data_IF_821684990994
#
_entry.id   IF_821684990994
#
_cell.length_a   1.000
_cell.length_b   1.000
_cell.length_c   1.000
_cell.angle_alpha   90.00
_cell.angle_beta   90.00
_cell.angle_gamma   90.00
#
_symmetry.space_group_name_H-M   'P 1'
#
loop_
_entity.id
_entity.type
_entity.pdbx_description
1 polymer ?
#
# COMPACT_ATOMS: atom_id res chain seq x y z
N UNK A 1 31.00 33.68 -69.17
CA UNK A 1 30.22 31.82 -68.69
C UNK A 1 31.02 31.55 -67.59
N UNK A 2 29.62 31.81 -66.33
CA UNK A 2 29.99 30.43 -65.17
C UNK A 2 28.27 30.75 -64.17
N UNK A 3 27.86 29.77 -64.73
CA UNK A 3 26.39 29.20 -64.29
C UNK A 3 26.31 29.14 -62.48
N UNK A 4 25.30 30.18 -61.82
CA UNK A 4 24.85 29.84 -60.61
C UNK A 4 24.72 28.53 -59.92
N UNK A 5 24.74 27.72 -59.49
CA UNK A 5 23.92 26.82 -58.33
C UNK A 5 23.85 27.06 -57.10
N UNK A 6 22.19 27.32 -57.18
CA UNK A 6 21.56 27.43 -55.31
C UNK A 6 21.48 25.94 -54.86
N UNK A 7 21.91 25.64 -54.15
CA UNK A 7 21.78 24.82 -52.85
C UNK A 7 20.18 24.91 -52.42
N UNK A 8 19.78 24.22 -52.72
CA UNK A 8 18.30 23.99 -51.90
C UNK A 8 18.57 23.26 -50.36
N UNK A 9 18.37 23.61 -49.04
CA UNK A 9 18.56 23.27 -48.08
C UNK A 9 16.74 23.13 -47.84
N UNK A 10 16.32 22.19 -47.94
CA UNK A 10 15.07 21.40 -47.53
C UNK A 10 14.95 21.14 -46.01
N UNK A 11 14.66 22.26 -45.13
CA UNK A 11 14.04 22.43 -43.64
C UNK A 11 13.18 21.87 -43.37
N UNK A 12 13.27 20.31 -42.82
CA UNK A 12 12.42 19.52 -42.50
C UNK A 12 11.78 19.92 -40.96
N UNK A 13 10.86 21.24 -41.23
CA UNK A 13 10.04 20.98 -39.53
C UNK A 13 9.40 19.74 -38.92
N UNK A 14 10.16 18.82 -38.20
CA UNK A 14 9.90 18.12 -37.11
C UNK A 14 8.61 18.72 -36.46
N UNK A 15 6.87 18.47 -36.66
CA UNK A 15 5.87 18.64 -35.42
C UNK A 15 6.53 17.78 -34.79
N UNK A 16 7.29 19.01 -33.52
CA UNK A 16 7.13 17.90 -32.06
C UNK A 16 5.75 17.63 -31.28
N UNK A 17 4.26 16.50 -31.97
CA UNK A 17 3.32 16.15 -31.30
C UNK A 17 3.26 16.65 -29.72
N UNK A 18 3.00 17.67 -29.61
CA UNK A 18 2.77 17.99 -27.91
C UNK A 18 1.27 17.05 -27.84
N UNK A 19 1.91 16.03 -26.58
CA UNK A 19 1.26 15.02 -25.79
C UNK A 19 0.41 15.74 -25.17
N UNK A 20 -0.90 16.19 -25.77
CA UNK A 20 -1.76 16.03 -24.91
C UNK A 20 -2.36 15.21 -24.14
N UNK A 21 -2.02 14.99 -22.92
CA UNK A 21 -2.40 14.37 -22.13
C UNK A 21 -3.37 14.67 -21.17
N UNK A 22 -4.15 14.43 -21.56
CA UNK A 22 -5.71 14.83 -20.75
C UNK A 22 -5.63 14.97 -19.20
N UNK A 23 -5.59 15.39 -18.61
CA UNK A 23 -4.94 15.06 -17.11
C UNK A 23 -6.55 14.74 -16.54
N UNK A 24 -6.82 13.63 -16.55
CA UNK A 24 -8.45 13.09 -16.15
C UNK A 24 -8.60 13.46 -15.11
N UNK A 25 -9.68 13.85 -14.98
CA UNK A 25 -10.69 14.59 -13.49
C UNK A 25 -10.43 13.73 -12.41
N UNK A 26 -10.05 14.27 -11.63
CA UNK A 26 -10.03 13.45 -10.36
C UNK A 26 -11.25 12.66 -9.90
N UNK A 27 -11.47 10.94 -9.64
CA UNK A 27 -12.43 10.62 -9.49
C UNK A 27 -13.47 11.96 -8.26
N UNK A 28 -14.41 11.31 -7.96
CA UNK A 28 -15.68 12.23 -7.39
C UNK A 28 -15.21 11.86 -5.80
N UNK A 29 -15.07 12.53 -4.71
CA UNK A 29 -14.73 12.39 -3.43
C UNK A 29 -16.69 11.85 -3.30
N UNK A 30 -16.52 10.66 -2.16
CA UNK A 30 -17.70 10.39 -1.26
C UNK A 30 -17.85 11.08 0.18
N UNK A 31 -18.73 12.31 0.33
CA UNK A 31 -18.81 12.76 1.40
C UNK A 31 -20.36 12.60 2.21
N UNK A 32 -20.69 12.82 3.32
CA UNK A 32 -21.95 12.95 4.58
C UNK A 32 -22.18 14.03 4.31
N UNK A 33 -23.37 15.09 4.79
CA UNK A 33 -24.03 15.77 5.32
C UNK A 33 -23.97 15.91 6.63
N UNK A 34 -23.15 16.77 7.73
CA UNK A 34 -23.39 16.34 8.90
C UNK A 34 -24.21 17.37 9.42
N UNK A 35 -24.60 18.96 8.71
CA UNK A 35 -25.74 19.54 9.42
C UNK A 35 -26.85 18.80 9.69
N UNK A 36 -28.06 19.49 10.29
CA UNK A 36 -29.37 19.03 10.34
C UNK A 36 -29.81 18.85 8.54
N UNK A 37 -29.28 20.07 7.80
CA UNK A 37 -29.69 20.21 6.40
C UNK A 37 -28.67 21.31 5.92
N UNK A 38 -28.09 20.98 4.45
CA UNK A 38 -27.56 21.58 3.96
C UNK A 38 -28.10 22.21 2.75
N UNK A 39 -27.95 23.97 2.69
CA UNK A 39 -28.48 24.78 2.01
C UNK A 39 -27.49 24.27 0.10
N UNK A 40 -28.38 23.95 -0.89
CA UNK A 40 -27.82 23.81 -2.17
C UNK A 40 -28.19 25.04 -3.34
N UNK A 41 -26.85 25.31 -3.72
CA UNK A 41 -26.96 26.70 -4.28
C UNK A 41 -26.14 26.91 -6.23
N UNK A 42 -26.93 27.47 -6.26
CA UNK A 42 -26.16 27.64 -8.05
C UNK A 42 -24.95 27.92 -8.39
N UNK A 43 -24.04 29.13 -7.16
CA UNK A 43 -23.04 29.65 -7.34
C UNK A 43 -22.30 29.45 -5.87
N UNK A 44 -21.06 29.38 -6.08
CA UNK A 44 -20.15 28.89 -4.50
C UNK A 44 -19.87 30.45 -3.78
N UNK A 45 -21.23 30.95 -3.10
CA UNK A 45 -21.57 31.74 -2.14
C UNK A 45 -22.28 32.14 -1.88
N UNK A 46 -22.55 33.32 -0.64
CA UNK A 46 -23.80 32.73 0.51
C UNK A 46 -24.53 33.54 -0.17
N UNK A 47 -24.50 34.64 -0.72
CA UNK A 47 -25.56 35.56 -1.35
C UNK A 47 -26.07 34.81 -2.85
N UNK A 48 -26.01 33.28 -3.41
CA UNK A 48 -25.96 32.67 -4.61
C UNK A 48 -27.72 32.10 -4.30
N UNK A 49 -28.29 31.86 -5.58
CA UNK A 49 -29.69 31.81 -5.33
C UNK A 49 -29.95 30.38 -4.90
N UNK A 50 -30.62 30.00 -4.08
CA UNK A 50 -30.66 28.70 -3.49
C UNK A 50 -31.78 27.70 -4.33
N UNK A 51 -31.63 26.70 -4.84
CA UNK A 51 -31.72 25.64 -5.62
C UNK A 51 -32.56 24.38 -5.09
N UNK A 52 -31.78 23.47 -4.09
CA UNK A 52 -32.55 23.18 -2.61
C UNK A 52 -32.01 23.27 -1.52
N UNK A 53 -32.16 21.58 -0.71
CA UNK A 53 -31.49 21.14 0.42
C UNK A 53 -31.24 19.96 0.05
N UNK A 54 -30.05 19.33 0.96
CA UNK A 54 -30.16 18.46 1.25
C UNK A 54 -29.87 17.48 2.84
N UNK A 55 -30.86 16.47 3.27
CA UNK A 55 -31.14 16.48 5.01
C UNK A 55 -29.63 15.65 5.53
N UNK A 56 -29.65 15.64 6.80
CA UNK A 56 -28.49 15.21 7.64
C UNK A 56 -28.47 13.54 6.57
N UNK A 57 -26.90 13.33 6.58
CA UNK A 57 -26.67 11.98 6.35
C UNK A 57 -26.76 11.55 4.89
N UNK A 58 -27.39 12.36 4.03
CA UNK A 58 -27.09 12.34 2.86
C UNK A 58 -25.90 11.81 2.06
N UNK A 59 -25.60 10.91 1.31
CA UNK A 59 -24.46 10.50 0.65
C UNK A 59 -24.54 11.58 -0.78
N UNK A 60 -23.59 11.77 -0.92
CA UNK A 60 -23.04 12.77 -2.66
C UNK A 60 -21.64 12.71 -2.94
N UNK A 61 -21.81 13.24 -4.02
CA UNK A 61 -20.34 13.30 -4.28
C UNK A 61 -19.54 14.91 -4.50
N UNK A 62 -18.25 15.27 -4.40
CA UNK A 62 -17.98 16.41 -4.32
C UNK A 62 -16.89 16.31 -5.55
N UNK A 63 -16.90 16.85 -6.44
CA UNK A 63 -16.48 16.77 -7.87
C UNK A 63 -15.02 17.63 -7.88
N UNK A 64 -14.83 19.02 -6.94
CA UNK A 64 -13.83 20.04 -6.88
C UNK A 64 -14.30 20.61 -5.29
N UNK A 65 -13.63 21.86 -5.61
CA UNK A 65 -13.87 22.66 -4.31
C UNK A 65 -13.66 24.40 -4.89
N UNK A 66 -14.37 25.23 -4.51
CA UNK A 66 -14.75 26.46 -4.71
C UNK A 66 -13.76 27.10 -3.70
N UNK A 67 -13.50 28.63 -4.14
CA UNK A 67 -13.15 29.91 -3.09
C UNK A 67 -14.12 29.89 -1.97
N UNK A 68 -13.37 30.20 -0.82
CA UNK A 68 -14.32 30.77 0.47
C UNK A 68 -15.18 29.04 0.56
N UNK A 69 -14.52 28.02 0.48
CA UNK A 69 -14.99 26.85 1.48
C UNK A 69 -16.32 26.36 0.91
N UNK A 70 -16.50 26.37 -0.26
CA UNK A 70 -17.94 25.37 -1.08
C UNK A 70 -16.90 24.09 -1.89
N UNK A 71 -17.81 23.18 -1.73
CA UNK A 71 -17.97 21.89 -2.32
C UNK A 71 -18.47 21.99 -3.39
N UNK A 72 -18.07 21.57 -4.71
CA UNK A 72 -18.92 21.82 -5.96
C UNK A 72 -19.67 20.01 -6.02
N UNK A 73 -20.89 19.90 -6.13
CA UNK A 73 -21.46 18.63 -6.42
C UNK A 73 -22.42 18.64 -7.52
N UNK A 74 -23.55 17.84 -7.41
CA UNK A 74 -24.35 17.44 -8.64
C UNK A 74 -25.89 17.27 -8.26
N UNK A 75 -26.45 18.15 -8.36
CA UNK A 75 -27.89 18.52 -7.63
C UNK A 75 -28.80 18.65 -8.72
N UNK A 76 -29.28 17.33 -9.05
CA UNK A 76 -30.92 17.51 -10.22
C UNK A 76 -29.77 17.42 -11.21
N UNK A 77 -29.24 16.83 -11.68
CA UNK A 77 -28.02 16.60 -12.72
C UNK A 77 -26.88 17.79 -13.09
N UNK A 78 -27.33 19.04 -12.48
CA UNK A 78 -26.69 20.08 -12.96
C UNK A 78 -25.64 20.88 -11.44
N UNK A 79 -24.63 21.01 -11.91
CA UNK A 79 -23.60 21.85 -11.33
C UNK A 79 -24.41 22.76 -10.03
N UNK A 80 -23.78 22.15 -8.72
CA UNK A 80 -24.09 23.40 -7.76
C UNK A 80 -22.70 22.84 -6.75
N UNK A 81 -23.71 24.01 -5.61
CA UNK A 81 -22.79 24.41 -4.30
C UNK A 81 -23.26 24.13 -3.11
N UNK A 82 -22.23 23.33 -2.57
CA UNK A 82 -22.66 23.53 -0.69
C UNK A 82 -21.45 23.53 0.19
N UNK A 83 -21.59 24.61 1.63
CA UNK A 83 -20.70 24.53 2.35
C UNK A 83 -19.49 23.45 2.47
N UNK A 84 -18.42 23.30 2.40
CA UNK A 84 -17.68 22.30 2.55
C UNK A 84 -17.92 22.07 4.19
N UNK A 85 -17.61 22.52 4.80
CA UNK A 85 -17.80 22.84 6.38
C UNK A 85 -18.89 21.99 7.25
N UNK A 86 -20.13 22.24 6.01
CA UNK A 86 -21.30 21.08 6.48
C UNK A 86 -21.06 19.75 5.89
N UNK A 87 -20.02 19.26 5.58
CA UNK A 87 -19.82 17.86 4.72
C UNK A 87 -18.70 17.35 5.61
N UNK A 88 -18.84 15.96 5.89
CA UNK A 88 -17.85 15.11 6.17
C UNK A 88 -17.67 14.43 5.07
N UNK A 89 -16.45 15.33 4.32
CA UNK A 89 -15.53 14.01 3.21
C UNK A 89 -15.11 12.43 3.69
N UNK A 90 -15.07 11.81 3.42
CA UNK A 90 -14.64 10.58 3.49
C UNK A 90 -13.06 11.03 2.26
N UNK A 91 -12.44 11.40 3.00
CA UNK A 91 -10.66 11.62 2.36
C UNK A 91 -10.40 10.54 1.89
N UNK A 92 -10.27 10.01 0.84
CA UNK A 92 -10.08 8.73 0.36
C UNK A 92 -8.77 8.76 0.62
N UNK A 93 -8.40 7.98 1.66
CA UNK A 93 -7.26 7.79 2.80
C UNK A 93 -6.39 7.05 1.17
N UNK A 94 -5.46 7.49 0.59
CA UNK A 94 -4.62 6.65 -0.09
C UNK A 94 -3.77 5.51 0.54
N UNK A 95 -3.87 4.19 0.96
CA UNK A 95 -2.91 3.42 1.66
C UNK A 95 -2.23 2.30 0.35
N UNK A 96 -0.81 2.71 0.73
CA UNK A 96 -0.57 1.80 -0.38
C UNK A 96 0.62 0.52 0.75
N UNK A 97 0.01 -0.70 0.00
CA UNK A 97 0.57 -1.99 0.57
C UNK A 97 1.70 -2.48 -0.35
N UNK A 98 2.92 -2.35 0.23
CA UNK A 98 4.12 -2.06 -0.41
C UNK A 98 4.47 -3.13 -0.04
N UNK A 99 5.27 -4.74 -0.41
CA UNK A 99 6.19 -5.73 0.27
C UNK A 99 6.40 -6.64 -1.27
N UNK A 100 6.09 -7.93 -0.78
CA UNK A 100 6.68 -8.83 -1.50
C UNK A 100 5.18 -10.21 -1.57
N UNK A 101 5.08 -11.34 -2.02
CA UNK A 101 4.31 -12.55 -2.33
C UNK A 101 3.16 -12.34 -1.24
N UNK A 102 3.28 -11.99 0.30
CA UNK A 102 2.24 -12.11 1.47
C UNK A 102 1.34 -11.02 0.92
N UNK A 103 2.03 -9.45 0.70
CA UNK A 103 1.48 -8.55 0.08
C UNK A 103 0.52 -8.56 -0.94
N UNK A 104 0.96 -9.25 -2.31
CA UNK A 104 0.74 -9.32 -3.50
C UNK A 104 -0.61 -10.59 -3.23
N UNK A 105 -0.34 -11.49 -2.49
CA UNK A 105 -1.45 -12.68 -2.45
C UNK A 105 -1.24 -14.05 -3.29
N UNK A 106 0.28 -13.92 -3.49
CA UNK A 106 0.53 -14.84 -4.52
C UNK A 106 -0.11 -16.28 -4.73
N UNK A 107 0.03 -16.84 -3.43
CA UNK A 107 -0.73 -18.49 -2.86
C UNK A 107 -2.32 -18.95 -3.21
N UNK A 108 -2.78 -17.47 -3.59
CA UNK A 108 -4.64 -17.21 -3.83
C UNK A 108 -4.52 -17.91 -5.07
N UNK A 109 -3.20 -18.20 -6.11
CA UNK A 109 -3.66 -18.76 -7.79
C UNK A 109 -3.48 -20.13 -7.50
N UNK A 110 -2.71 -20.47 -6.41
CA UNK A 110 -2.48 -22.44 -6.29
C UNK A 110 -3.50 -22.48 -5.42
N UNK A 111 -4.27 -22.04 -5.11
CA UNK A 111 -4.96 -22.79 -3.48
C UNK A 111 -6.99 -22.01 -4.12
N UNK A 112 -7.62 -22.85 -5.17
CA UNK A 112 -8.77 -22.22 -6.05
C UNK A 112 -9.77 -21.81 -4.47
N UNK A 113 -9.58 -22.54 -3.21
CA UNK A 113 -10.35 -22.37 -2.25
C UNK A 113 -10.42 -21.36 -1.37
N UNK A 114 -9.22 -20.28 -1.95
CA UNK A 114 -9.30 -19.16 -1.34
C UNK A 114 -9.83 -17.95 -2.27
N UNK A 115 -10.96 -17.41 -1.57
CA UNK A 115 -11.37 -16.14 -2.27
C UNK A 115 -10.81 -15.24 -2.42
N UNK A 116 -10.87 -14.42 -3.39
CA UNK A 116 -10.11 -13.16 -4.18
C UNK A 116 -9.74 -12.51 -2.91
N UNK A 117 -11.44 -11.97 -2.23
CA UNK A 117 -11.80 -11.18 -1.57
C UNK A 117 -11.44 -11.57 0.01
N UNK A 118 -10.56 -12.34 0.03
CA UNK A 118 -10.22 -12.73 1.40
C UNK A 118 -8.36 -12.64 1.77
N UNK A 119 -8.13 -11.74 0.49
CA UNK A 119 -6.48 -11.01 0.49
C UNK A 119 -6.41 -10.18 1.28
N UNK A 120 -5.80 -9.58 2.33
CA UNK A 120 -5.86 -8.79 2.93
C UNK A 120 -5.63 -7.41 2.51
N UNK A 121 -4.77 -7.01 1.54
CA UNK A 121 -5.02 -5.96 0.54
C UNK A 121 -6.25 -5.59 0.06
N UNK A 122 -6.59 -6.76 -0.49
CA UNK A 122 -8.52 -6.80 -1.40
C UNK A 122 -8.99 -6.42 -0.36
N UNK A 123 -8.77 -6.57 1.17
CA UNK A 123 -9.79 -6.27 1.61
C UNK A 123 -9.74 -4.89 2.67
N UNK A 124 -8.43 -4.42 2.62
CA UNK A 124 -8.18 -2.74 2.20
C UNK A 124 -8.30 -1.88 1.23
N UNK A 125 -8.39 -2.63 -0.25
CA UNK A 125 -8.90 -1.92 -1.17
C UNK A 125 -10.31 -1.40 -0.73
N UNK A 126 -11.54 -2.24 -0.61
CA UNK A 126 -12.76 -2.12 -0.20
C UNK A 126 -13.02 -1.24 0.80
N UNK A 127 -12.16 -1.50 1.86
CA UNK A 127 -12.67 -0.65 2.85
C UNK A 127 -11.74 1.15 2.65
N UNK A 128 -10.50 1.18 2.10
CA UNK A 128 -9.53 2.45 2.13
C UNK A 128 -9.17 2.74 0.72
N UNK A 129 -9.75 1.99 -0.27
CA UNK A 129 -9.10 1.94 -2.28
C UNK A 129 -7.92 1.98 -2.35
N UNK A 130 -6.92 0.91 -1.18
CA UNK A 130 -5.96 0.97 -0.69
C UNK A 130 -4.96 0.33 -2.68
N UNK A 131 -4.09 0.45 -2.43
CA UNK A 131 -3.22 0.31 -4.05
C UNK A 131 -1.99 -0.86 -3.18
N UNK A 132 -2.61 -2.40 -4.33
CA UNK A 132 -1.52 -3.70 -3.80
C UNK A 132 -0.13 -2.98 -4.48
N UNK A 133 0.92 -2.85 -4.09
CA UNK A 133 1.97 -3.10 -4.22
C UNK A 133 2.89 -4.22 -4.06
N UNK A 134 2.34 -5.18 -3.66
CA UNK A 134 3.23 -6.55 -3.73
C UNK A 134 3.71 -7.26 -4.85
N UNK A 135 4.75 -7.62 -4.64
CA UNK A 135 5.48 -8.71 -6.25
C UNK A 135 6.09 -9.78 -4.98
N UNK A 136 5.44 -11.18 -6.14
CA UNK A 136 5.97 -12.16 -5.34
C UNK A 136 7.46 -12.55 -5.56
N UNK A 137 8.11 -12.72 -4.98
CA UNK A 137 9.67 -13.18 -4.78
C UNK A 137 10.63 -12.08 -4.44
N UNK A 138 10.07 -10.89 -4.80
CA UNK A 138 10.39 -9.65 -3.91
C UNK A 138 11.44 -9.58 -2.82
N UNK A 139 12.47 -8.53 -2.95
CA UNK A 139 13.58 -9.10 -1.99
C UNK A 139 13.70 -7.02 -1.58
N UNK A 140 13.43 -6.75 -0.77
CA UNK A 140 13.57 -5.31 -0.45
C UNK A 140 14.67 -4.37 -0.84
N UNK A 141 15.66 -4.99 -1.85
CA UNK A 141 16.62 -4.38 -3.36
C UNK A 141 15.45 -4.88 -3.97
N UNK A 142 14.91 -5.35 -4.91
CA UNK A 142 14.18 -5.07 -5.75
C UNK A 142 13.01 -4.33 -5.53
N UNK A 143 12.27 -4.32 -4.23
CA UNK A 143 11.17 -3.12 -3.75
C UNK A 143 12.10 -1.87 -4.32
N UNK A 144 13.38 -1.89 -3.43
CA UNK A 144 13.68 -0.12 -3.75
C UNK A 144 13.36 0.39 -5.04
N UNK A 145 14.41 -0.32 -6.32
CA UNK A 145 13.75 -0.34 -7.47
C UNK A 145 12.98 0.04 -8.19
N UNK A 146 11.45 -0.27 -7.09
CA UNK A 146 10.08 0.24 -8.09
C UNK A 146 9.80 1.05 -7.15
N UNK A 147 9.90 1.58 -5.66
CA UNK A 147 9.75 2.19 -4.94
C UNK A 147 9.07 3.64 -5.18
N UNK A 148 9.36 4.38 -6.27
CA UNK A 148 9.57 5.33 -6.59
C UNK A 148 8.34 5.69 -7.69
N UNK A 149 7.84 4.29 -8.39
CA UNK A 149 6.85 4.16 -9.47
C UNK A 149 5.79 3.55 -8.45
N UNK A 150 5.84 2.66 -7.69
CA UNK A 150 5.02 1.61 -7.10
C UNK A 150 4.33 2.39 -5.73
N UNK A 151 5.31 3.49 -5.03
CA UNK A 151 4.70 3.92 -3.61
C UNK A 151 4.76 5.76 -4.20
N UNK A 152 5.64 6.12 -4.19
CA UNK A 152 5.85 7.57 -4.32
C UNK A 152 4.71 8.57 -5.12
N UNK A 153 5.19 7.83 -6.44
CA UNK A 153 3.90 8.33 -7.25
C UNK A 153 2.48 8.44 -6.86
N UNK A 154 2.23 7.56 -6.27
CA UNK A 154 1.18 7.16 -5.53
C UNK A 154 0.40 8.04 -4.89
N UNK A 155 1.23 9.40 -4.24
CA UNK A 155 1.51 10.37 -3.45
C UNK A 155 0.13 9.45 -1.78
N UNK A 156 0.84 8.56 -1.24
CA UNK A 156 0.04 8.18 -0.66
C UNK A 156 -0.71 8.39 1.12
N UNK A 157 -1.04 8.69 1.82
CA UNK A 157 -1.28 8.90 2.51
C UNK A 157 -0.71 8.38 4.11
N UNK A 158 -0.91 7.02 3.66
CA UNK A 158 -0.23 6.30 4.32
C UNK A 158 0.02 4.80 3.32
N UNK A 159 1.23 4.42 3.87
CA UNK A 159 2.09 3.17 3.46
C UNK A 159 2.41 1.87 4.75
N UNK A 160 1.91 0.96 4.27
CA UNK A 160 2.79 -0.05 4.93
C UNK A 160 3.67 -0.96 4.23
N UNK A 161 4.84 -1.31 5.07
CA UNK A 161 5.74 -1.91 4.38
C UNK A 161 6.47 -3.47 5.01
N UNK A 162 5.99 -4.68 4.42
CA UNK A 162 6.41 -5.93 4.51
C UNK A 162 7.50 -6.46 3.83
N UNK A 163 8.67 -6.46 4.01
CA UNK A 163 9.85 -7.50 3.54
C UNK A 163 10.58 -8.06 4.54
N UNK A 164 11.25 -9.13 3.99
CA UNK A 164 12.04 -10.17 5.11
C UNK A 164 11.99 -11.20 4.87
N UNK A 165 11.32 -11.73 4.18
CA UNK A 165 11.20 -13.24 3.82
C UNK A 165 11.75 -13.77 3.02
N UNK A 166 12.04 -12.87 1.85
CA UNK A 166 12.56 -13.35 0.54
C UNK A 166 14.46 -12.60 0.75
N UNK A 167 14.44 -11.74 1.52
CA UNK A 167 16.33 -10.90 1.59
C UNK A 167 16.87 -11.79 2.72
N UNK A 168 15.84 -13.07 3.68
CA UNK A 168 16.56 -13.77 4.16
C UNK A 168 17.06 -15.31 3.91
N UNK A 169 16.32 -15.55 2.58
CA UNK A 169 16.83 -16.63 2.18
C UNK A 169 18.13 -16.67 1.93
N UNK A 170 18.73 -17.61 1.79
CA UNK A 170 20.14 -18.53 1.42
C UNK A 170 20.47 -19.27 0.78
N UNK A 171 21.52 -18.74 -0.10
CA UNK A 171 21.52 -19.18 -1.55
C UNK A 171 22.49 -20.68 -1.13
N UNK A 172 22.74 -20.96 -2.07
CA UNK A 172 23.74 -22.07 -2.21
C UNK A 172 25.13 -21.80 -1.83
N UNK A 173 25.38 -20.40 -1.98
CA UNK A 173 27.18 -20.19 -1.80
C UNK A 173 26.84 -19.53 -0.52
N UNK A 174 26.13 -19.76 0.55
CA UNK A 174 25.87 -19.04 2.06
C UNK A 174 25.73 -18.19 2.62
N UNK A 175 25.18 -17.51 1.16
CA UNK A 175 24.62 -16.03 1.32
C UNK A 175 23.62 -15.94 1.63
N UNK A 176 22.89 -14.66 2.58
CA UNK A 176 21.38 -14.38 1.65
C UNK A 176 21.34 -13.57 0.85
N UNK A 177 20.06 -13.58 0.30
CA UNK A 177 19.11 -12.85 -0.86
C UNK A 177 19.97 -11.38 -0.58
N UNK A 178 19.95 -10.75 0.23
CA UNK A 178 20.06 -9.42 0.72
C UNK A 178 20.78 -9.64 2.37
N UNK A 179 21.56 -8.56 2.72
CA UNK A 179 22.86 -8.79 3.71
C UNK A 179 21.86 -8.30 4.53
N UNK A 180 21.72 -8.31 6.54
CA UNK A 180 21.18 -7.70 6.90
C UNK A 180 22.02 -6.23 6.91
N UNK A 181 22.77 -5.87 6.80
CA UNK A 181 23.14 -4.30 6.16
C UNK A 181 22.63 -3.90 5.34
N UNK A 182 22.25 -4.08 4.34
CA UNK A 182 21.66 -3.78 3.05
C UNK A 182 20.53 -3.79 3.27
N UNK A 183 19.51 -4.51 3.73
CA UNK A 183 17.94 -4.67 3.96
C UNK A 183 17.68 -3.73 5.17
N UNK A 184 18.73 -3.28 6.19
CA UNK A 184 18.56 -2.33 7.01
C UNK A 184 19.16 -0.57 6.73
N UNK A 185 19.30 -0.45 5.57
CA UNK A 185 19.54 0.73 4.55
C UNK A 185 18.40 0.65 3.83
N UNK A 186 17.81 -0.37 3.13
CA UNK A 186 16.53 -0.34 2.48
C UNK A 186 15.41 0.17 3.34
N UNK A 187 14.98 -0.55 4.69
CA UNK A 187 14.10 -0.49 5.39
C UNK A 187 14.24 1.36 5.93
N UNK A 188 15.35 1.75 5.99
CA UNK A 188 15.81 3.18 6.62
C UNK A 188 15.46 3.93 5.46
N UNK A 189 15.99 3.68 3.89
CA UNK A 189 15.32 4.58 2.54
C UNK A 189 14.20 4.62 2.65
N UNK A 190 13.14 3.31 2.64
CA UNK A 190 11.48 3.78 2.44
C UNK A 190 11.09 4.70 3.33
N UNK A 191 11.24 4.38 4.54
CA UNK A 191 11.43 4.74 5.81
C UNK A 191 11.39 6.95 5.59
N UNK A 192 12.44 6.69 5.87
CA UNK A 192 12.85 8.30 5.55
C UNK A 192 12.49 9.34 4.39
N UNK A 193 12.27 8.27 3.26
CA UNK A 193 11.25 9.15 1.88
C UNK A 193 10.11 9.06 2.59
N UNK A 194 9.31 8.52 2.69
CA UNK A 194 7.92 8.95 3.21
C UNK A 194 7.89 9.91 4.54
N UNK A 195 8.74 9.81 5.41
CA UNK A 195 8.55 10.43 6.29
C UNK A 195 8.59 11.97 5.98
N UNK A 196 9.97 12.28 5.10
CA UNK A 196 10.15 13.48 4.43
C UNK A 196 9.15 14.27 3.74
N UNK A 197 8.10 13.19 3.34
CA UNK A 197 6.75 13.97 2.34
C UNK A 197 5.62 13.91 3.09
N UNK A 198 5.69 13.59 4.70
CA UNK A 198 4.94 13.93 5.87
C UNK A 198 3.54 12.51 5.19
N UNK A 199 4.51 11.52 5.03
CA UNK A 199 3.32 10.26 4.41
C UNK A 199 3.45 9.13 6.01
N UNK A 200 2.05 8.71 6.39
CA UNK A 200 2.10 7.80 7.97
C UNK A 200 2.71 6.64 7.03
N UNK A 201 3.90 6.16 7.92
CA UNK A 201 4.46 4.54 7.75
C UNK A 201 4.04 3.86 8.87
N UNK A 202 3.75 2.60 8.55
CA UNK A 202 3.65 1.71 9.01
C UNK A 202 4.68 0.37 8.86
N UNK A 203 5.61 0.07 9.45
CA UNK A 203 6.58 -1.31 9.54
C UNK A 203 5.77 -2.38 9.91
N UNK A 204 6.11 -3.27 9.38
CA UNK A 204 5.27 -4.73 9.32
C UNK A 204 6.29 -5.87 9.39
N UNK A 205 6.75 -6.73 10.52
CA UNK A 205 7.83 -7.21 10.35
C UNK A 205 6.60 -8.96 9.58
N UNK A 206 7.57 -9.12 9.29
CA UNK A 206 7.38 -11.10 8.13
C UNK A 206 6.64 -11.47 9.29
N UNK A 207 5.07 -12.83 8.47
CA UNK A 207 4.99 -13.86 9.53
C UNK A 207 5.70 -14.62 9.82
N UNK A 208 6.29 -16.01 11.23
CA UNK A 208 6.71 -16.83 11.59
C UNK A 208 6.92 -17.30 10.22
N UNK A 209 8.22 -18.42 9.99
CA UNK A 209 8.18 -19.34 9.43
C UNK A 209 7.92 -20.96 10.19
N UNK A 210 6.80 -21.52 9.11
CA UNK A 210 7.02 -23.10 9.29
C UNK A 210 8.12 -23.72 9.20
N UNK A 211 9.01 -23.99 10.34
CA UNK A 211 10.34 -24.32 9.90
C UNK A 211 9.92 -25.72 8.77
N UNK A 212 9.65 -26.62 9.31
CA UNK A 212 9.93 -27.64 8.67
C UNK A 212 8.89 -28.09 7.26
N UNK A 213 7.94 -26.63 7.22
CA UNK A 213 7.71 -26.56 5.68
C UNK A 213 8.81 -25.88 4.91
N UNK A 214 9.17 -25.14 5.61
CA UNK A 214 10.24 -24.16 4.90
C UNK A 214 11.28 -25.14 4.25
N UNK A 215 11.38 -26.28 5.00
CA UNK A 215 12.93 -27.16 4.39
C UNK A 215 12.53 -28.10 3.45
N UNK A 216 10.99 -28.44 3.14
CA UNK A 216 10.76 -28.73 1.85
C UNK A 216 11.28 -28.08 0.87
N UNK A 217 11.50 -27.05 0.80
CA UNK A 217 12.33 -25.85 -0.59
C UNK A 217 13.87 -25.54 -0.31
N UNK A 218 14.19 -25.64 0.84
CA UNK A 218 15.42 -24.84 1.53
C UNK A 218 16.00 -26.12 1.50
N UNK A 219 17.08 -26.10 1.70
CA UNK A 219 18.07 -26.73 2.48
C UNK A 219 18.90 -26.39 3.97
N UNK A 220 18.01 -26.94 4.46
CA UNK A 220 18.08 -27.09 5.63
C UNK A 220 19.40 -27.05 6.70
N UNK A 221 20.93 -27.24 6.10
CA UNK A 221 22.03 -27.38 6.05
C UNK A 221 22.76 -26.13 6.45
N UNK A 222 22.26 -24.86 5.61
CA UNK A 222 22.26 -23.80 5.06
C UNK A 222 21.76 -22.75 6.53
N UNK A 223 20.69 -23.34 7.53
CA UNK A 223 20.29 -22.70 8.72
C UNK A 223 20.99 -22.85 10.20
N UNK A 224 21.54 -24.54 9.90
CA UNK A 224 21.65 -25.26 11.52
C UNK A 224 22.91 -23.67 12.19
N UNK A 225 23.69 -23.31 11.85
CA UNK A 225 24.56 -22.16 12.56
C UNK A 225 24.15 -21.07 12.72
N UNK A 226 22.59 -21.01 12.33
CA UNK A 226 21.11 -19.66 13.13
C UNK A 226 20.27 -20.05 13.78
N UNK A 227 20.72 -21.62 14.40
CA UNK A 227 19.43 -22.40 15.18
C UNK A 227 18.21 -22.85 14.68
N UNK A 228 18.19 -22.68 13.05
CA UNK A 228 17.12 -22.46 11.82
C UNK A 228 16.56 -22.18 11.25
N UNK A 229 15.75 -21.95 10.44
CA UNK A 229 15.45 -20.92 9.42
C UNK A 229 14.21 -19.97 10.16
N UNK A 230 13.75 -20.44 10.98
CA UNK A 230 12.66 -19.15 12.19
C UNK A 230 13.24 -18.29 12.78
N UNK A 231 14.70 -18.38 13.63
CA UNK A 231 15.23 -17.16 14.03
C UNK A 231 16.17 -16.61 12.92
N UNK A 232 16.84 -17.48 12.20
CA UNK A 232 17.29 -16.50 10.95
C UNK A 232 16.59 -15.81 10.74
N UNK A 233 15.07 -16.14 9.76
CA UNK A 233 14.16 -15.26 9.80
C UNK A 233 13.77 -14.22 10.48
N UNK A 234 13.64 -14.05 11.89
CA UNK A 234 13.01 -13.27 12.79
C UNK A 234 14.07 -12.25 13.12
N UNK A 235 15.32 -12.80 12.89
CA UNK A 235 16.81 -11.75 12.91
C UNK A 235 16.76 -10.47 11.63
N UNK A 236 16.18 -11.31 10.89
CA UNK A 236 15.55 -9.64 9.83
C UNK A 236 14.62 -8.62 10.67
N UNK A 237 13.42 -9.84 11.05
CA UNK A 237 12.45 -9.23 11.41
C UNK A 237 12.41 -7.64 12.47
N UNK A 238 14.05 -8.43 13.73
CA UNK A 238 14.58 -7.51 14.55
C UNK A 238 15.11 -6.08 14.08
N UNK A 239 15.37 -6.15 12.84
CA UNK A 239 16.09 -4.69 12.07
C UNK A 239 15.00 -4.10 12.14
N UNK A 240 13.50 -4.67 11.64
CA UNK A 240 12.17 -3.87 11.54
C UNK A 240 11.88 -3.16 12.62
N UNK A 241 12.24 -4.12 13.49
CA UNK A 241 11.54 -3.58 15.10
C UNK A 241 12.14 -2.53 15.37
N UNK A 242 14.22 -2.62 15.57
CA UNK A 242 14.58 -1.20 15.64
C UNK A 242 14.94 -0.86 14.76
N UNK A 243 14.37 -0.31 13.32
CA UNK A 243 14.02 1.02 12.18
C UNK A 243 13.13 1.42 12.99
N UNK A 244 11.78 1.01 13.04
CA UNK A 244 10.28 1.44 13.86
C UNK A 244 10.61 2.36 14.77
N UNK A 245 11.07 1.62 15.74
CA UNK A 245 11.22 2.39 17.40
C UNK A 245 12.41 3.69 16.84
N UNK A 246 13.40 3.46 15.96
CA UNK A 246 14.37 4.49 15.84
C UNK A 246 14.10 5.44 15.30
N UNK A 247 13.10 5.45 13.83
CA UNK A 247 12.09 6.35 13.05
C UNK A 247 11.19 6.74 13.95
N UNK A 248 10.48 6.67 15.05
CA UNK A 248 9.61 6.56 15.80
C UNK A 248 8.16 6.62 14.46
N UNK A 249 7.87 5.70 13.92
CA UNK A 249 7.03 5.30 12.82
C UNK A 249 5.94 3.75 13.94
N UNK A 250 5.27 3.53 13.03
CA UNK A 250 4.22 2.58 13.98
C UNK A 250 4.81 1.28 13.11
N UNK A 251 5.03 0.19 14.39
CA UNK A 251 4.97 -0.85 14.10
C UNK A 251 3.80 -1.94 14.11
N UNK A 252 3.74 -2.90 13.29
CA UNK A 252 2.60 -3.80 13.27
C UNK A 252 3.64 -5.19 13.30
N UNK A 253 3.74 -5.70 14.57
CA UNK A 253 4.76 -7.47 14.48
C UNK A 253 3.55 -8.20 14.31
N UNK A 254 3.42 -8.30 13.31
CA UNK A 254 2.88 -9.73 12.72
C UNK A 254 3.47 -11.30 13.07
N UNK A 255 4.73 -10.90 13.65
CA UNK A 255 5.43 -12.58 14.18
C UNK A 255 4.79 -12.88 15.53
N UNK A 256 5.17 -11.79 16.15
CA UNK A 256 4.55 -11.74 17.61
C UNK A 256 2.97 -11.63 17.65
N UNK A 257 2.41 -11.16 16.48
CA UNK A 257 1.06 -11.17 17.13
C UNK A 257 0.59 -12.64 16.70
N UNK A 258 0.89 -13.53 15.66
CA UNK A 258 0.96 -15.12 15.03
C UNK A 258 1.25 -15.58 15.91
N UNK A 259 2.39 -15.64 16.38
CA UNK A 259 3.20 -16.81 17.66
C UNK A 259 2.19 -16.45 19.06
N UNK A 260 1.71 -15.49 19.19
CA UNK A 260 0.86 -15.59 20.17
C UNK A 260 -0.45 -15.81 20.25
N UNK A 261 -1.04 -15.55 19.17
CA UNK A 261 -2.10 -16.43 18.82
C UNK A 261 -2.38 -17.59 18.49
N UNK A 262 -0.95 -18.14 17.87
CA UNK A 262 -1.01 -19.81 18.13
C UNK A 262 -0.27 -20.29 19.27
N UNK A 263 -0.40 -19.96 20.58
CA UNK A 263 -0.16 -20.15 21.48
C UNK A 263 1.59 -20.86 21.65
N UNK A 264 2.55 -20.03 20.74
CA UNK A 264 3.96 -20.33 20.70
C UNK A 264 4.30 -20.37 19.38
N UNK A 265 5.76 -20.34 18.99
CA UNK A 265 6.29 -19.98 17.88
C UNK A 265 6.46 -21.31 17.27
N UNK A 266 5.92 -22.77 18.22
CA UNK A 266 6.60 -24.08 17.61
C UNK A 266 5.89 -24.42 16.51
N UNK A 267 6.20 -25.35 15.23
CA UNK A 267 5.51 -25.42 13.85
C UNK A 267 4.11 -26.60 14.42
N UNK A 268 4.57 -27.08 14.94
CA UNK A 268 2.74 -27.89 15.37
C UNK A 268 1.99 -26.91 15.76
N UNK A 269 2.14 -25.78 16.87
CA UNK A 269 1.52 -24.84 17.02
C UNK A 269 0.82 -23.83 15.75
N UNK A 270 2.19 -23.47 14.90
CA UNK A 270 1.88 -22.58 14.41
C UNK A 270 1.04 -23.23 12.75
N UNK A 271 0.91 -24.81 12.59
CA UNK A 271 0.20 -25.58 11.65
C UNK A 271 -1.19 -25.16 12.16
N UNK A 272 -1.54 -25.59 13.90
CA UNK A 272 -2.73 -25.82 14.30
C UNK A 272 -3.49 -23.95 14.17
N UNK A 273 -2.70 -23.32 14.32
CA UNK A 273 -3.59 -22.12 13.81
C UNK A 273 -3.91 -21.58 13.09
N UNK A 274 -3.43 -22.44 11.51
CA UNK A 274 -4.15 -22.12 10.79
C UNK A 274 -3.94 -21.12 9.96
N UNK A 275 -3.39 -20.29 10.30
CA UNK A 275 -2.51 -18.92 9.79
C UNK A 275 -1.44 -18.84 8.55
N UNK A 276 -0.94 -19.76 8.62
CA UNK A 276 -0.07 -20.01 7.50
C UNK A 276 -0.03 -21.70 7.04
N UNK A 277 0.17 -21.20 5.62
CA UNK A 277 -0.35 -22.06 4.62
C UNK A 277 0.80 -23.60 4.63
N UNK A 278 0.65 -24.28 3.80
CA UNK A 278 1.52 -25.62 3.56
C UNK A 278 3.03 -25.35 2.96
N UNK A 279 3.13 -23.63 2.26
CA UNK A 279 4.77 -23.29 2.08
C UNK A 279 5.19 -23.35 3.25
N UNK A 280 4.80 -22.78 4.61
CA UNK A 280 5.49 -22.62 5.89
C UNK A 280 6.24 -21.22 5.44
N UNK A 281 5.56 -20.04 5.10
CA UNK A 281 5.86 -19.06 4.85
C UNK A 281 4.64 -18.13 4.60
N UNK A 282 3.14 -18.54 3.69
CA UNK A 282 2.66 -17.74 2.92
C UNK A 282 1.11 -17.66 4.04
N UNK A 283 0.56 -16.56 3.74
CA UNK A 283 -0.88 -16.81 4.36
C UNK A 283 -1.98 -17.38 4.31
N UNK A 284 -2.83 -18.07 5.34
CA UNK A 284 -3.90 -18.76 5.04
C UNK A 284 -5.37 -17.51 4.59
N UNK A 285 -6.39 -17.22 4.24
CA UNK A 285 -7.30 -16.74 4.28
C UNK A 285 -7.50 -16.27 6.07
N UNK A 286 -6.87 -17.11 7.07
CA UNK A 286 -7.14 -16.83 8.51
C UNK A 286 -6.04 -15.98 9.02
N UNK A 287 -4.63 -15.98 8.33
CA UNK A 287 -3.72 -15.35 8.43
C UNK A 287 -3.59 -13.99 7.80
N UNK A 288 -4.39 -13.81 6.77
CA UNK A 288 -4.59 -12.73 5.87
C UNK A 288 -6.13 -11.74 6.88
N UNK A 289 -6.84 -12.31 7.51
CA UNK A 289 -7.76 -11.46 7.85
C UNK A 289 -7.36 -10.94 8.98
N UNK A 290 -6.25 -11.99 10.14
CA UNK A 290 -5.42 -11.24 11.03
C UNK A 290 -4.72 -9.99 11.08
N UNK A 291 -3.72 -9.78 10.05
CA UNK A 291 -3.20 -8.94 8.98
C UNK A 291 -3.81 -7.69 9.25
N UNK A 292 -5.50 -7.76 8.49
CA UNK A 292 -6.09 -6.91 7.94
C UNK A 292 -6.34 -6.33 8.96
N UNK A 293 -6.87 -6.84 10.20
CA UNK A 293 -7.31 -5.81 11.43
C UNK A 293 -6.38 -5.55 12.07
N UNK A 294 -5.25 -5.94 11.87
CA UNK A 294 -3.83 -5.39 12.62
C UNK A 294 -3.69 -3.99 11.58
N UNK A 295 -4.02 -3.89 10.78
CA UNK A 295 -3.86 -2.37 9.56
C UNK A 295 -4.68 -1.92 10.04
N UNK A 296 -5.95 -2.31 9.94
CA UNK A 296 -7.36 -1.45 9.88
C UNK A 296 -7.66 -0.55 11.24
N UNK A 297 -6.89 -1.33 12.03
CA UNK A 297 -6.71 -0.76 13.58
C UNK A 297 -5.75 0.18 13.48
N UNK A 298 -4.72 0.11 13.23
CA UNK A 298 -3.86 1.02 12.80
C UNK A 298 -4.67 2.31 12.26
N UNK A 299 -5.42 2.12 11.06
CA UNK A 299 -5.29 3.47 9.87
C UNK A 299 -6.68 3.49 10.75
N UNK A 300 -7.63 3.29 11.05
CA UNK A 300 -9.07 3.57 11.37
C UNK A 300 -8.47 5.14 12.86
N UNK A 301 -7.10 5.38 13.14
CA UNK A 301 -7.14 6.35 14.35
C UNK A 301 -6.39 7.11 13.65
#
# INVERSE_FOLDING_TARGET
>A
MLKKCILFILLLVVFAGANGGTAKAADPISAKVIASSVTVRDNATPRAKIIGSLPKYTVLSVYGTAAGGWSEIRFKNKKAYVPSSQLKTTKSTIVVAFGDSNTQGTNWKQNPAYAQSDKWVTKLQQTYGAVNGGIGGDTSVMGRARFQKDVVSKRPDAVTIMFGTNDAVIRANGQSRVSKAQFEQNIRYFTDTLKAKKVRVILMTTPPVVQGLYYKRYDENLYIRYKGARLWHDSYNAIVRKVAKEKKVTLIDNYQNMTKFAGGAADGKLIQSGLIDSSGTHLTPRGAEMIYQSVNRVLSK
#
